data_IF_752867223023
#
_entry.id   IF_752867223023
#
_cell.length_a   1.000
_cell.length_b   1.000
_cell.length_c   1.000
_cell.angle_alpha   90.00
_cell.angle_beta   90.00
_cell.angle_gamma   90.00
#
_symmetry.space_group_name_H-M   'P 1'
#
loop_
_entity.id
_entity.type
_entity.pdbx_description
1 polymer ?
#
# COMPACT_ATOMS: atom_id res chain seq x y z
N UNK A 1 23.54 5.67 -49.97
CA UNK A 1 22.92 5.97 -48.77
C UNK A 1 22.06 4.57 -47.68
N UNK A 2 23.01 4.12 -47.16
CA UNK A 2 22.81 2.74 -46.05
C UNK A 2 22.07 3.11 -44.97
N UNK A 3 21.08 2.66 -44.22
CA UNK A 3 20.46 2.64 -43.45
C UNK A 3 20.93 1.34 -42.57
N UNK A 4 21.91 1.41 -41.41
CA UNK A 4 22.35 0.41 -40.34
C UNK A 4 20.85 0.40 -39.78
N UNK A 5 20.78 -0.96 -39.86
CA UNK A 5 19.58 -1.64 -38.66
C UNK A 5 20.41 -1.44 -37.15
N UNK A 6 20.04 -0.48 -36.52
CA UNK A 6 19.92 -0.80 -34.92
C UNK A 6 19.14 -2.05 -34.23
N UNK A 7 19.40 -2.62 -34.14
CA UNK A 7 18.55 -3.48 -33.37
C UNK A 7 19.34 -3.51 -31.94
N UNK A 8 18.44 -2.70 -31.26
CA UNK A 8 18.64 -2.24 -29.71
C UNK A 8 18.40 -3.84 -29.03
N UNK A 9 19.42 -4.90 -28.88
CA UNK A 9 19.19 -5.96 -27.74
C UNK A 9 19.01 -5.37 -26.69
N UNK A 10 17.89 -4.51 -26.46
CA UNK A 10 17.83 -4.88 -24.53
C UNK A 10 17.22 -6.05 -24.15
N UNK A 11 18.20 -6.77 -23.52
CA UNK A 11 17.67 -7.79 -22.56
C UNK A 11 17.13 -7.38 -21.53
N UNK A 12 15.73 -7.76 -21.60
CA UNK A 12 14.57 -7.58 -20.96
C UNK A 12 15.25 -8.16 -19.33
N UNK A 13 15.65 -7.65 -18.32
CA UNK A 13 16.27 -8.15 -16.90
C UNK A 13 14.35 -8.48 -16.62
N UNK A 14 14.37 -10.06 -16.63
CA UNK A 14 13.03 -10.22 -16.19
C UNK A 14 13.24 -10.26 -14.29
N UNK A 15 12.88 -9.20 -13.81
CA UNK A 15 12.94 -9.05 -11.92
C UNK A 15 12.15 -9.91 -11.92
N UNK A 16 12.23 -10.83 -10.83
CA UNK A 16 11.20 -11.16 -10.27
C UNK A 16 9.86 -10.23 -10.34
N UNK A 17 9.12 -10.66 -10.46
CA UNK A 17 7.67 -10.23 -10.47
C UNK A 17 7.68 -8.71 -9.81
N UNK A 18 7.85 -7.49 -10.19
CA UNK A 18 7.69 -6.40 -9.80
C UNK A 18 5.90 -6.38 -9.55
N UNK A 19 5.87 -6.49 -8.41
CA UNK A 19 4.58 -6.92 -7.26
C UNK A 19 4.34 -5.58 -6.64
N UNK A 20 3.23 -4.83 -7.12
CA UNK A 20 2.43 -3.40 -6.86
C UNK A 20 1.95 -3.90 -5.33
N UNK A 21 2.02 -3.05 -3.80
CA UNK A 21 1.09 -3.35 -2.96
C UNK A 21 0.10 -2.04 -2.84
N UNK A 22 -1.20 -2.38 -2.77
CA UNK A 22 -2.12 -1.29 -2.61
C UNK A 22 -2.59 -1.65 -0.93
N UNK A 23 -2.69 -1.00 -0.14
CA UNK A 23 -2.90 -1.22 1.78
C UNK A 23 -4.10 -0.39 1.43
N UNK A 24 -5.43 -1.13 2.57
CA UNK A 24 -5.80 0.19 3.30
C UNK A 24 -6.22 -0.20 4.67
N UNK A 25 -7.18 -0.36 5.45
CA UNK A 25 -7.65 -0.29 7.14
C UNK A 25 -8.68 -0.60 7.13
N UNK A 26 -9.24 -1.73 8.12
CA UNK A 26 -10.50 -1.63 8.60
C UNK A 26 -10.96 -0.96 8.90
N UNK A 27 -12.38 -0.52 9.54
CA UNK A 27 -13.17 0.15 10.08
C UNK A 27 -12.98 0.29 11.56
N UNK A 28 -12.95 1.84 11.90
CA UNK A 28 -12.47 1.71 13.47
C UNK A 28 -13.15 3.09 14.09
N UNK A 29 -13.42 2.52 15.30
CA UNK A 29 -13.85 4.18 16.04
C UNK A 29 -15.42 3.71 16.04
N UNK A 30 -16.17 4.46 15.49
CA UNK A 30 -17.33 4.78 14.87
C UNK A 30 -17.82 4.61 13.61
N UNK A 31 -16.75 4.42 12.80
CA UNK A 31 -17.02 4.45 11.16
C UNK A 31 -17.40 2.84 10.92
N UNK A 32 -18.38 2.75 10.02
CA UNK A 32 -19.02 1.10 9.89
C UNK A 32 -18.06 0.90 8.80
N UNK A 33 -17.93 1.90 7.92
CA UNK A 33 -16.65 1.32 6.56
C UNK A 33 -15.61 2.44 6.55
N UNK A 34 -14.38 1.30 5.87
CA UNK A 34 -13.33 2.19 5.96
C UNK A 34 -12.79 2.53 4.15
N UNK A 35 -13.48 3.43 3.74
CA UNK A 35 -13.12 3.53 2.32
C UNK A 35 -11.59 3.22 1.81
N UNK A 36 -10.62 3.20 2.35
CA UNK A 36 -9.15 2.64 2.18
C UNK A 36 -9.10 1.35 2.16
N UNK A 37 -10.05 0.32 2.84
CA UNK A 37 -10.36 -0.84 2.89
C UNK A 37 -11.17 -1.35 1.44
N UNK A 38 -12.42 -0.93 0.58
CA UNK A 38 -12.78 -1.12 -0.54
C UNK A 38 -11.36 -0.56 -1.32
N UNK A 39 -11.13 0.41 -1.21
CA UNK A 39 -10.37 0.49 -2.50
C UNK A 39 -9.02 -0.63 -2.46
N UNK A 40 -8.42 -0.79 -1.68
CA UNK A 40 -7.58 -2.24 -1.52
C UNK A 40 -8.23 -3.41 -1.56
N UNK A 41 -9.33 -3.57 -1.64
CA UNK A 41 -9.93 -4.98 -2.29
C UNK A 41 -10.28 -4.77 -3.77
N UNK A 42 -10.86 -3.50 -3.89
CA UNK A 42 -10.85 -3.55 -5.30
C UNK A 42 -9.60 -3.54 -6.21
N UNK A 43 -8.31 -3.40 -5.93
CA UNK A 43 -7.33 -3.06 -6.43
C UNK A 43 -6.51 -5.32 -6.29
N UNK A 44 -7.24 -5.55 -5.30
CA UNK A 44 -6.50 -7.04 -5.08
C UNK A 44 -6.50 -8.19 -6.07
N UNK A 45 -5.54 -8.65 -6.81
CA UNK A 45 -5.22 -9.58 -8.38
C UNK A 45 -5.42 -8.43 -9.71
N UNK A 46 -5.50 -6.97 -9.38
CA UNK A 46 -5.79 -6.25 -10.65
C UNK A 46 -4.26 -6.17 -11.10
N UNK A 47 -4.27 -6.05 -12.16
CA UNK A 47 -2.77 -5.59 -12.86
C UNK A 47 -2.85 -3.94 -13.54
N UNK A 48 -1.77 -3.40 -13.47
CA UNK A 48 -1.40 -2.16 -14.19
C UNK A 48 -0.37 -2.18 -15.19
N UNK A 49 -0.03 -2.07 -16.11
CA UNK A 49 0.78 -2.20 -17.33
C UNK A 49 1.64 -3.38 -16.86
N UNK A 50 0.57 -4.77 -16.67
CA UNK A 50 1.35 -5.30 -16.25
C UNK A 50 2.07 -6.39 -15.14
N UNK A 51 2.25 -4.89 -14.25
CA UNK A 51 2.76 -5.54 -13.11
C UNK A 51 1.48 -6.07 -12.09
N UNK A 52 1.54 -6.89 -11.42
CA UNK A 52 0.17 -7.45 -10.56
C UNK A 52 0.26 -6.82 -9.51
N UNK A 53 -1.32 -6.24 -8.65
CA UNK A 53 -1.18 -5.51 -7.50
C UNK A 53 -1.84 -6.79 -6.44
N UNK A 54 -1.31 -6.87 -5.34
CA UNK A 54 -1.87 -7.33 -4.14
C UNK A 54 -2.95 -6.22 -3.66
N UNK A 55 -3.95 -6.09 -3.15
CA UNK A 55 -4.14 -5.32 -2.13
C UNK A 55 -4.17 -5.98 -0.60
N UNK A 56 -4.10 -5.44 0.11
CA UNK A 56 -4.32 -5.58 1.48
C UNK A 56 -5.26 -4.54 2.06
N UNK A 57 -6.01 -5.35 3.35
CA UNK A 57 -6.32 -4.66 4.38
C UNK A 57 -5.55 -4.64 5.62
N UNK A 58 -5.08 -3.84 6.10
CA UNK A 58 -4.70 -4.16 7.60
C UNK A 58 -5.69 -3.97 8.33
N UNK A 59 -5.45 -4.17 9.78
CA UNK A 59 -6.18 -4.44 10.99
C UNK A 59 -5.91 -3.08 11.76
N UNK A 60 -6.73 -2.03 12.23
CA UNK A 60 -6.46 -0.58 12.97
C UNK A 60 -6.18 -1.28 14.03
N UNK A 61 -4.46 -1.85 14.59
CA UNK A 61 -4.14 -2.89 15.86
C UNK A 61 -2.37 -2.45 15.37
N UNK A 62 -1.60 -1.45 16.57
CA UNK A 62 -0.40 -1.19 16.17
C UNK A 62 0.42 -2.50 16.29
N UNK A 63 0.28 -3.13 17.02
CA UNK A 63 0.64 -4.44 17.28
C UNK A 63 0.71 -5.54 15.99
N UNK A 64 -0.81 -5.97 15.87
CA UNK A 64 -0.79 -6.73 14.28
C UNK A 64 -0.56 -6.12 12.74
N UNK A 65 -0.19 -4.93 13.16
CA UNK A 65 0.44 -4.29 11.61
C UNK A 65 1.70 -4.36 11.39
N UNK A 66 2.19 -4.30 12.34
CA UNK A 66 4.09 -4.52 12.61
C UNK A 66 4.18 -5.38 11.64
N UNK A 67 3.92 -6.48 11.97
CA UNK A 67 4.51 -8.16 11.52
C UNK A 67 4.51 -7.56 10.17
N UNK A 68 3.26 -8.03 9.73
CA UNK A 68 2.61 -7.43 8.50
C UNK A 68 3.54 -6.97 7.57
N UNK A 69 3.97 -5.78 7.87
CA UNK A 69 4.46 -4.77 7.42
C UNK A 69 5.77 -5.25 7.14
N UNK A 70 6.32 -5.51 8.26
CA UNK A 70 7.66 -5.84 8.38
C UNK A 70 8.05 -6.90 6.75
N UNK A 71 6.79 -8.68 6.81
CA UNK A 71 6.84 -9.18 5.33
C UNK A 71 6.65 -8.85 5.05
N UNK A 72 6.05 -7.86 4.64
CA UNK A 72 5.50 -7.01 3.03
C UNK A 72 6.67 -6.66 2.91
N UNK A 73 7.62 -5.70 3.42
CA UNK A 73 9.03 -5.02 2.83
C UNK A 73 10.00 -6.01 2.57
N UNK A 74 10.01 -7.32 3.28
CA UNK A 74 10.46 -8.30 3.06
C UNK A 74 10.62 -9.21 1.64
N UNK A 75 9.49 -9.26 1.18
CA UNK A 75 8.59 -9.58 -0.44
C UNK A 75 9.13 -8.17 -1.05
N UNK A 76 9.83 -6.95 -0.83
CA UNK A 76 10.58 -5.89 -2.09
C UNK A 76 9.18 -6.24 -3.04
N UNK A 77 8.16 -5.43 -2.73
CA UNK A 77 7.15 -4.60 -3.92
C UNK A 77 8.48 -3.14 -4.47
N UNK A 78 8.04 -3.14 -5.85
CA UNK A 78 8.41 -2.56 -6.29
C UNK A 78 7.51 -1.04 -6.12
N UNK A 79 6.73 -1.17 -5.86
CA UNK A 79 5.73 0.31 -5.11
C UNK A 79 4.74 -0.41 -4.17
N UNK A 80 4.92 0.43 -2.38
CA UNK A 80 4.14 0.01 -1.28
C UNK A 80 3.13 1.71 -1.02
N UNK A 81 1.72 1.26 -2.24
CA UNK A 81 0.53 2.72 -1.34
C UNK A 81 -0.20 2.20 -0.12
N UNK A 82 0.31 2.98 1.00
CA UNK A 82 -0.62 2.83 1.63
C UNK A 82 -1.71 4.19 1.82
N UNK A 83 -2.91 3.17 1.81
CA UNK A 83 -4.00 4.20 2.20
C UNK A 83 -4.89 4.46 3.35
N UNK A 84 -5.36 5.44 3.69
CA UNK A 84 -6.26 5.57 5.17
C UNK A 84 -7.18 6.62 4.98
N UNK A 85 -8.23 6.19 5.74
CA UNK A 85 -9.07 7.20 6.13
C UNK A 85 -9.06 8.49 6.67
N UNK A 86 -8.97 9.78 6.09
CA UNK A 86 -9.03 10.95 7.35
C UNK A 86 -10.26 11.39 7.38
N UNK A 87 -10.67 11.41 8.56
CA UNK A 87 -12.41 11.74 8.29
C UNK A 87 -12.62 13.83 7.87
N UNK A 88 -13.56 14.15 7.64
CA UNK A 88 -13.22 15.49 7.30
C UNK A 88 -12.93 16.10 6.39
N UNK A 89 -11.81 15.42 5.67
CA UNK A 89 -10.81 15.72 4.21
C UNK A 89 -11.81 15.87 3.41
N UNK A 90 -11.58 16.79 2.67
CA UNK A 90 -12.15 17.41 1.62
C UNK A 90 -11.85 17.25 0.03
N UNK A 91 -10.56 16.46 -0.03
CA UNK A 91 -9.77 16.09 -0.68
C UNK A 91 -8.31 15.04 -0.68
N UNK A 92 -7.81 14.14 -1.88
CA UNK A 92 -7.10 13.85 -1.82
C UNK A 92 -5.78 14.38 -1.32
N UNK A 93 -5.11 14.30 -0.14
CA UNK A 93 -3.66 13.89 0.90
C UNK A 93 -2.66 13.31 0.10
N UNK A 94 -1.73 13.71 0.10
CA UNK A 94 -0.39 13.08 -0.19
C UNK A 94 0.47 13.17 0.80
N UNK A 95 0.90 12.20 1.64
CA UNK A 95 2.15 12.56 2.56
C UNK A 95 2.96 12.49 2.26
N UNK A 96 4.08 13.39 2.68
CA UNK A 96 5.57 13.90 2.27
C UNK A 96 6.33 13.93 3.81
N UNK A 97 6.04 13.15 4.72
CA UNK A 97 6.72 13.03 5.57
C UNK A 97 5.79 12.21 6.97
N UNK A 98 7.29 10.91 7.40
CA UNK A 98 6.96 10.24 7.93
C UNK A 98 7.40 10.21 9.32
N UNK A 99 6.78 10.58 10.78
CA UNK A 99 7.35 10.73 11.83
C UNK A 99 7.49 10.01 13.01
N UNK A 100 8.83 9.20 13.53
CA UNK A 100 9.03 8.50 14.17
C UNK A 100 8.28 8.49 15.79
N UNK A 101 7.10 8.95 15.74
CA UNK A 101 6.43 9.00 16.67
C UNK A 101 4.82 8.50 16.44
N UNK A 102 4.83 7.38 17.48
CA UNK A 102 3.09 7.40 17.71
C UNK A 102 2.56 7.88 18.45
N UNK A 103 1.57 8.25 18.77
CA UNK A 103 0.57 9.17 19.89
C UNK A 103 -0.82 8.98 18.75
N UNK A 104 -1.80 8.58 19.81
CA UNK A 104 -3.34 8.78 19.84
C UNK A 104 -3.90 9.02 20.42
N UNK A 105 -4.83 9.68 21.01
CA UNK A 105 -5.83 10.13 21.97
C UNK A 105 -6.94 8.79 22.24
N UNK A 106 -7.27 7.87 21.55
CA UNK A 106 -8.10 6.85 21.05
C UNK A 106 -7.06 5.71 20.97
N UNK A 107 -7.11 4.38 21.99
CA UNK A 107 -6.90 3.51 21.42
C UNK A 107 -7.29 3.00 20.38
N UNK A 108 -6.27 1.94 19.81
CA UNK A 108 -6.33 1.17 18.68
C UNK A 108 -7.76 0.37 18.76
N UNK A 109 -8.35 -0.68 17.50
CA UNK A 109 -9.34 -1.47 17.50
C UNK A 109 -8.96 -2.97 18.78
N UNK A 110 -7.96 -2.92 19.02
CA UNK A 110 -7.11 -3.88 20.19
C UNK A 110 -7.23 -3.38 21.56
N UNK A 111 -7.87 -1.77 21.91
CA UNK A 111 -7.60 -1.64 23.35
C UNK A 111 -6.05 -0.49 23.38
N UNK A 112 -5.28 -0.78 22.27
CA UNK A 112 -3.46 0.25 22.53
C UNK A 112 -3.65 1.52 22.43
N UNK A 113 -2.96 1.90 23.21
CA UNK A 113 -2.99 3.38 23.21
C UNK A 113 -1.69 3.88 23.44
N UNK A 114 -0.82 4.38 22.18
CA UNK A 114 0.60 4.29 22.42
C UNK A 114 0.75 5.71 23.38
#
# INVERSE_FOLDING_TARGET
MKYKSVMLNKKISIRSENMIIVSGFEPYGREKINPSMIIAESFDGEKIENEPIKGIVFPVSHKKVKPIVENIIGEKPSIFLALGLSPKTTCIRLEVVALNVAHSARADNDGYKP
#
